data_IF_598887277118
#
_entry.id   IF_598887277118
#
_cell.length_a   1.000
_cell.length_b   1.000
_cell.length_c   1.000
_cell.angle_alpha   90.00
_cell.angle_beta   90.00
_cell.angle_gamma   90.00
#
_symmetry.space_group_name_H-M   'P 1'
#
loop_
_entity.id
_entity.type
_entity.pdbx_description
1 polymer ?
#
# COMPACT_ATOMS: atom_id res chain seq x y z
N UNK A 1 -14.78 -65.79 -20.83
CA UNK A 1 -13.84 -65.36 -20.39
C UNK A 1 -14.03 -63.65 -20.47
N UNK A 2 -14.86 -63.14 -19.48
CA UNK A 2 -14.97 -61.52 -19.21
C UNK A 2 -13.80 -60.86 -18.36
N UNK A 3 -13.36 -59.93 -19.34
CA UNK A 3 -12.41 -59.18 -18.30
C UNK A 3 -12.98 -58.01 -18.09
N UNK A 4 -12.63 -57.97 -16.97
CA UNK A 4 -13.02 -57.08 -16.08
C UNK A 4 -12.12 -55.97 -16.09
N UNK A 5 -12.53 -54.69 -16.72
CA UNK A 5 -11.34 -53.75 -16.56
C UNK A 5 -11.70 -52.96 -15.41
N UNK A 6 -10.78 -52.62 -14.66
CA UNK A 6 -10.68 -51.64 -13.75
C UNK A 6 -10.62 -50.31 -13.85
N UNK A 7 -11.24 -49.12 -14.28
CA UNK A 7 -11.04 -47.85 -14.21
C UNK A 7 -10.22 -47.21 -12.78
N UNK A 8 -9.40 -46.97 -12.66
CA UNK A 8 -8.85 -46.04 -11.84
C UNK A 8 -9.28 -44.87 -11.99
N UNK A 9 -10.30 -44.06 -11.35
CA UNK A 9 -10.33 -42.71 -11.42
C UNK A 9 -9.39 -42.07 -10.80
N UNK A 10 -8.47 -41.28 -10.99
CA UNK A 10 -7.46 -40.24 -10.31
C UNK A 10 -8.17 -39.23 -9.93
N UNK A 11 -8.97 -39.08 -8.91
CA UNK A 11 -9.47 -37.88 -8.32
C UNK A 11 -8.58 -36.88 -7.92
N UNK A 12 -7.77 -35.48 -8.67
CA UNK A 12 -7.01 -34.69 -8.94
C UNK A 12 -7.64 -33.73 -7.97
N UNK A 13 -7.23 -33.83 -6.25
CA UNK A 13 -7.18 -33.04 -5.55
C UNK A 13 -6.42 -31.96 -5.37
N UNK A 14 -7.30 -30.50 -6.64
CA UNK A 14 -6.87 -29.57 -6.69
C UNK A 14 -6.46 -29.00 -5.10
N UNK A 15 -5.31 -28.37 -4.45
CA UNK A 15 -5.11 -27.50 -3.46
C UNK A 15 -5.47 -26.15 -3.42
N UNK A 16 -6.99 -25.91 -3.10
CA UNK A 16 -7.37 -24.70 -2.75
C UNK A 16 -6.39 -23.69 -2.21
N UNK A 17 -5.81 -23.25 -2.98
CA UNK A 17 -4.97 -22.23 -2.32
C UNK A 17 -5.76 -20.95 -1.69
N UNK A 18 -6.62 -20.96 -0.49
CA UNK A 18 -6.79 -19.79 0.11
C UNK A 18 -5.53 -18.75 -0.16
N UNK A 19 -6.35 -18.27 -0.59
CA UNK A 19 -5.70 -16.43 -0.52
C UNK A 19 -6.15 -15.75 0.97
N UNK A 20 -5.50 -15.80 2.33
CA UNK A 20 -5.45 -15.13 2.87
C UNK A 20 -5.64 -14.35 2.94
N UNK A 21 -7.08 -13.11 3.18
CA UNK A 21 -7.19 -12.16 2.45
C UNK A 21 -6.67 -10.96 3.94
N UNK A 22 -5.35 -10.21 3.04
CA UNK A 22 -4.96 -9.91 4.49
C UNK A 22 -5.69 -8.58 4.90
N UNK A 23 -5.72 -8.43 6.08
CA UNK A 23 -6.96 -8.01 6.72
C UNK A 23 -6.13 -6.19 7.25
N UNK A 24 -6.16 -5.86 6.07
CA UNK A 24 -5.83 -3.94 5.77
C UNK A 24 -5.83 -2.87 7.22
N UNK A 25 -7.20 -3.91 7.58
CA UNK A 25 -7.13 -2.75 8.98
C UNK A 25 -6.78 -3.07 9.88
N UNK A 26 -5.71 -4.17 10.04
CA UNK A 26 -4.63 -4.71 11.51
C UNK A 26 -3.07 -4.03 11.02
N UNK A 27 -2.86 -3.80 9.46
CA UNK A 27 -1.65 -3.32 8.78
C UNK A 27 -0.82 -2.68 10.22
N UNK A 28 0.43 -2.90 10.13
CA UNK A 28 1.16 -1.67 11.44
C UNK A 28 2.64 -1.77 11.04
N UNK A 29 3.17 -0.97 11.01
CA UNK A 29 4.58 -1.40 10.35
C UNK A 29 5.89 -2.67 10.95
N UNK A 30 6.65 -3.04 10.40
CA UNK A 30 7.16 -4.26 10.64
C UNK A 30 9.06 -3.84 10.15
N UNK A 31 9.76 -4.33 10.47
CA UNK A 31 10.88 -4.57 10.23
C UNK A 31 11.06 -5.43 8.59
N UNK A 32 10.30 -6.72 8.78
CA UNK A 32 10.51 -7.31 7.53
C UNK A 32 9.86 -6.67 6.47
N UNK A 33 8.76 -5.91 6.15
CA UNK A 33 8.37 -5.02 5.63
C UNK A 33 9.71 -4.58 4.62
N UNK A 34 9.50 -4.65 3.26
CA UNK A 34 10.43 -3.94 2.17
C UNK A 34 9.82 -2.61 1.76
N UNK A 35 10.45 -1.86 1.62
CA UNK A 35 9.48 -0.21 1.18
C UNK A 35 8.34 0.31 0.13
N UNK A 36 8.85 -1.07 -0.87
CA UNK A 36 7.30 -0.91 -1.91
C UNK A 36 6.46 -1.38 -1.20
N UNK A 37 6.69 -2.77 0.22
CA UNK A 37 5.55 -3.85 0.39
C UNK A 37 4.57 -2.47 1.47
N UNK A 38 5.50 -1.27 2.42
CA UNK A 38 5.06 -0.23 3.04
C UNK A 38 4.21 0.76 2.15
N UNK A 39 4.51 0.89 0.72
CA UNK A 39 3.94 2.16 -0.05
C UNK A 39 2.47 0.97 -0.98
N UNK A 40 3.02 -0.08 -0.78
CA UNK A 40 1.53 -1.12 -1.70
C UNK A 40 0.14 -0.85 -0.31
N UNK A 41 1.12 -1.13 1.08
CA UNK A 41 -0.06 -1.39 2.30
C UNK A 41 -0.93 -0.16 2.13
N UNK A 42 -0.11 0.92 2.49
CA UNK A 42 -0.54 2.78 2.77
C UNK A 42 -1.55 2.32 1.31
N UNK A 43 -1.53 2.59 -0.45
CA UNK A 43 -2.19 2.22 -1.10
C UNK A 43 -3.48 1.28 -0.85
N UNK A 44 -3.06 0.14 -1.00
CA UNK A 44 -4.40 -0.58 -0.49
C UNK A 44 -5.41 0.07 0.27
N UNK A 45 -4.66 0.74 1.94
CA UNK A 45 -5.82 1.09 3.21
C UNK A 45 -6.28 2.19 2.28
N UNK A 46 -5.96 3.37 1.97
CA UNK A 46 -6.84 4.23 0.76
C UNK A 46 -7.58 4.25 0.06
N UNK A 47 -7.27 2.95 -1.12
CA UNK A 47 -8.07 2.28 -1.92
C UNK A 47 -9.69 1.77 -1.09
N UNK A 48 -9.21 0.99 0.13
CA UNK A 48 -10.61 0.88 0.84
C UNK A 48 -10.95 1.65 1.97
N UNK A 49 -10.76 2.58 1.50
CA UNK A 49 -10.90 3.55 2.79
C UNK A 49 -12.74 4.22 3.19
N UNK A 50 -13.17 3.86 4.01
CA UNK A 50 -14.55 3.84 3.97
C UNK A 50 -15.16 5.11 5.08
N UNK A 51 -16.30 5.84 5.03
CA UNK A 51 -16.93 6.58 6.08
C UNK A 51 -16.43 6.88 7.69
N UNK A 52 -15.31 5.46 8.19
CA UNK A 52 -14.69 5.64 9.16
C UNK A 52 -13.50 6.28 9.23
N UNK A 53 -12.68 6.29 8.02
CA UNK A 53 -11.38 7.11 8.05
C UNK A 53 -11.04 5.99 8.11
N UNK A 54 -10.71 4.79 7.88
CA UNK A 54 -9.68 3.61 8.45
C UNK A 54 -8.62 3.83 7.91
N UNK A 55 -9.17 3.84 6.35
CA UNK A 55 -7.90 3.68 5.51
C UNK A 55 -6.61 4.86 5.55
N UNK A 56 -7.34 5.86 5.92
CA UNK A 56 -6.10 7.08 5.78
C UNK A 56 -6.03 6.84 7.78
N UNK A 57 -6.38 5.93 8.81
CA UNK A 57 -5.62 6.42 9.62
C UNK A 57 -4.31 5.22 9.42
N UNK A 58 -4.86 3.76 8.61
CA UNK A 58 -3.81 2.71 8.58
C UNK A 58 -2.57 3.85 7.73
N UNK A 59 -2.61 4.18 6.93
CA UNK A 59 -1.67 5.33 6.13
C UNK A 59 -0.98 6.01 7.46
N UNK A 60 -1.71 6.49 8.36
CA UNK A 60 -0.84 7.10 9.06
C UNK A 60 0.12 6.74 10.14
N UNK A 61 -0.42 5.03 10.29
CA UNK A 61 0.38 4.31 10.78
C UNK A 61 2.08 4.25 10.35
N UNK A 62 2.05 4.20 9.09
CA UNK A 62 3.42 4.13 8.26
C UNK A 62 4.16 5.39 8.13
N UNK A 63 3.43 6.52 8.77
CA UNK A 63 3.97 7.39 8.51
C UNK A 63 5.27 7.93 9.73
N UNK A 64 6.59 8.39 9.34
CA UNK A 64 7.48 8.43 10.17
C UNK A 64 7.48 9.40 10.74
N UNK A 65 7.95 9.57 12.46
CA UNK A 65 7.77 10.09 13.30
C UNK A 65 8.04 11.50 12.76
N UNK A 66 9.18 12.42 11.96
CA UNK A 66 9.09 13.35 11.14
C UNK A 66 7.96 13.63 10.63
N UNK A 67 7.25 13.25 9.79
CA UNK A 67 6.46 13.33 8.93
C UNK A 67 5.19 13.39 9.91
N UNK A 68 5.21 12.72 10.94
CA UNK A 68 4.25 12.40 11.81
C UNK A 68 3.66 14.33 12.87
N UNK A 69 4.73 14.38 13.28
CA UNK A 69 5.19 16.09 13.56
C UNK A 69 4.74 16.99 12.91
N UNK A 70 4.51 17.04 11.08
CA UNK A 70 4.52 17.94 10.12
C UNK A 70 3.12 17.64 9.70
N UNK A 71 2.47 16.78 9.91
CA UNK A 71 1.24 16.48 9.27
C UNK A 71 -0.12 16.19 10.06
N UNK A 72 0.20 15.67 11.78
CA UNK A 72 -0.16 14.85 12.47
C UNK A 72 -0.75 16.20 13.43
N UNK A 73 -1.80 15.87 14.47
CA UNK A 73 -2.10 14.86 15.01
C UNK A 73 -3.18 14.12 13.66
N UNK A 74 -3.48 12.77 14.04
CA UNK A 74 -4.31 11.71 12.99
C UNK A 74 -5.72 13.03 12.29
N UNK A 75 -6.23 13.31 13.39
CA UNK A 75 -7.10 14.62 12.61
C UNK A 75 -6.87 15.52 11.77
N UNK A 76 -5.73 16.06 12.01
CA UNK A 76 -5.32 17.22 10.84
C UNK A 76 -4.64 16.32 9.91
N UNK A 77 -4.61 15.41 9.57
CA UNK A 77 -3.79 14.08 8.93
C UNK A 77 -4.92 13.85 7.80
N UNK A 78 -6.20 13.52 8.15
CA UNK A 78 -7.33 13.32 7.96
C UNK A 78 -7.93 14.31 6.32
N UNK A 79 -8.07 15.64 6.88
CA UNK A 79 -8.31 16.80 6.32
C UNK A 79 -7.50 17.25 5.42
N UNK A 80 -5.66 16.50 5.52
CA UNK A 80 -5.41 16.83 4.79
C UNK A 80 -5.34 15.66 3.23
N UNK A 81 -5.31 14.87 3.27
CA UNK A 81 -5.79 14.07 2.72
C UNK A 81 -6.79 14.34 1.98
N UNK A 82 -7.75 14.60 2.62
CA UNK A 82 -9.06 15.12 1.98
C UNK A 82 -8.98 16.40 0.86
N UNK A 83 -8.02 16.41 1.05
CA UNK A 83 -7.65 18.07 0.14
C UNK A 83 -7.50 17.67 -1.13
N UNK A 84 -8.08 18.64 -2.43
CA UNK A 84 -7.86 17.75 -4.05
C UNK A 84 -6.36 17.37 -4.19
N UNK A 85 -5.33 17.91 -3.40
CA UNK A 85 -3.70 17.11 -3.72
C UNK A 85 -3.97 15.73 -3.85
N UNK A 86 -4.15 15.42 -2.12
CA UNK A 86 -4.10 13.53 -1.88
C UNK A 86 -5.86 13.48 -2.18
N UNK A 87 -6.69 13.90 -2.11
CA UNK A 87 -8.23 13.14 -2.50
C UNK A 87 -8.21 12.10 -3.51
N UNK A 88 -7.23 12.38 -4.18
CA UNK A 88 -7.13 11.14 -5.69
C UNK A 88 -6.49 9.88 -5.17
N UNK A 89 -6.13 9.78 -4.05
CA UNK A 89 -5.66 8.24 -3.49
C UNK A 89 -6.86 7.36 -2.56
N UNK A 90 -7.92 8.30 -2.43
CA UNK A 90 -8.85 7.77 -1.33
C UNK A 90 -9.87 7.12 -3.00
N UNK A 91 -9.76 5.67 -2.88
CA UNK A 91 -11.32 4.67 -3.22
C UNK A 91 -10.81 4.76 -5.08
N UNK A 92 -9.10 5.03 -5.04
CA UNK A 92 -8.55 5.24 -6.66
C UNK A 92 -9.04 3.66 -7.20
N UNK A 93 -9.30 3.07 -8.46
CA UNK A 93 -9.42 2.07 -9.22
C UNK A 93 -8.54 1.27 -9.54
N UNK A 94 -6.61 1.81 -9.50
CA UNK A 94 -5.92 1.60 -9.61
C UNK A 94 -4.21 2.09 -9.86
N UNK A 95 -3.51 1.22 -9.26
CA UNK A 95 -1.77 1.82 -9.26
C UNK A 95 -1.01 1.36 -10.01
N UNK A 96 -0.40 2.03 -10.45
CA UNK A 96 1.23 1.36 -11.14
C UNK A 96 2.51 1.81 -10.41
N UNK A 97 2.85 1.23 -10.51
CA UNK A 97 4.25 1.09 -9.24
C UNK A 97 5.13 1.02 -10.72
N UNK A 98 5.87 2.23 -10.28
CA UNK A 98 7.01 2.43 -11.29
C UNK A 98 8.20 1.76 -10.35
N UNK A 99 9.23 2.48 -11.29
CA UNK A 99 10.72 1.54 -10.56
C UNK A 99 11.07 2.33 -9.01
N UNK A 100 11.43 1.12 -8.24
CA UNK A 100 11.77 1.61 -6.94
C UNK A 100 13.32 1.95 -6.74
N UNK A 101 13.98 2.66 -6.13
CA UNK A 101 15.16 3.30 -5.91
C UNK A 101 15.85 3.25 -4.60
N UNK A 102 16.77 2.20 -4.50
CA UNK A 102 17.21 2.14 -2.96
C UNK A 102 18.17 3.17 -2.84
N UNK A 103 18.43 3.59 -1.47
CA UNK A 103 20.01 3.93 -1.32
C UNK A 103 20.31 4.06 -0.16
N UNK A 104 20.96 3.02 0.26
CA UNK A 104 21.14 2.66 1.76
C UNK A 104 20.04 2.39 2.85
N UNK A 105 19.87 3.72 3.55
CA UNK A 105 18.76 4.10 4.46
C UNK A 105 17.77 4.49 3.77
N UNK A 106 17.58 4.91 2.64
CA UNK A 106 16.63 5.70 2.05
C UNK A 106 16.12 5.03 0.73
N UNK A 107 14.52 5.02 0.22
CA UNK A 107 13.75 4.82 -0.66
C UNK A 107 12.98 5.73 -1.14
N UNK A 108 12.77 5.17 -2.40
CA UNK A 108 12.24 6.59 -3.47
C UNK A 108 11.34 5.57 -4.36
N UNK A 109 9.90 5.44 -4.43
CA UNK A 109 8.37 4.63 -5.30
C UNK A 109 7.78 5.67 -5.60
N UNK A 110 7.63 5.80 -7.14
CA UNK A 110 6.93 7.03 -7.50
C UNK A 110 5.96 5.75 -8.26
N UNK A 111 4.90 6.17 -8.16
CA UNK A 111 3.21 5.49 -8.59
C UNK A 111 2.43 6.57 -9.42
N UNK A 112 1.62 5.56 -10.12
CA UNK A 112 0.29 6.09 -10.77
C UNK A 112 -1.15 5.61 -10.55
N UNK A 113 -1.29 6.67 -9.89
CA UNK A 113 -2.99 6.56 -9.79
C UNK A 113 -3.71 7.14 -10.57
N UNK A 114 -4.81 5.68 -11.11
CA UNK A 114 -6.06 5.89 -11.62
C UNK A 114 -7.46 5.90 -11.00
N UNK A 115 -7.54 7.44 -11.01
CA UNK A 115 -9.01 7.74 -10.37
C UNK A 115 -10.55 6.87 -11.13
N UNK A 116 -11.51 6.86 -10.08
CA UNK A 116 -12.83 6.37 -10.96
C UNK A 116 -13.21 7.34 -11.99
N UNK A 117 -12.88 7.91 -12.61
CA UNK A 117 -13.60 9.10 -13.54
C UNK A 117 -12.08 9.12 -14.37
N UNK A 118 -10.98 8.72 -14.32
CA UNK A 118 -10.23 8.30 -15.27
C UNK A 118 -9.29 8.72 -15.59
N UNK A 119 -8.86 9.89 -14.51
CA UNK A 119 -7.97 10.81 -13.71
C UNK A 119 -6.42 10.17 -13.66
N UNK A 120 -5.52 10.26 -13.97
CA UNK A 120 -4.12 10.14 -13.87
C UNK A 120 -3.63 10.77 -13.17
N UNK A 121 -2.57 10.39 -12.11
CA UNK A 121 -2.00 11.63 -10.76
C UNK A 121 -0.78 10.63 -9.87
N UNK A 122 0.57 11.48 -10.38
CA UNK A 122 1.55 10.59 -10.01
C UNK A 122 1.85 11.08 -8.64
N UNK A 123 2.08 9.94 -7.47
CA UNK A 123 2.76 10.21 -6.57
C UNK A 123 4.00 9.84 -6.39
N UNK A 124 5.16 10.37 -5.33
CA UNK A 124 6.10 10.15 -5.11
C UNK A 124 6.34 9.79 -3.72
N UNK A 125 6.55 8.60 -3.36
CA UNK A 125 6.76 8.49 -1.90
C UNK A 125 8.15 8.29 -1.24
N UNK A 126 8.30 9.04 -0.63
CA UNK A 126 9.85 8.90 0.34
C UNK A 126 10.12 8.40 1.35
N UNK A 127 10.71 7.20 1.71
CA UNK A 127 10.97 6.56 2.76
C UNK A 127 12.00 6.60 3.34
N UNK A 128 12.47 6.43 4.57
CA UNK A 128 13.79 5.74 5.44
C UNK A 128 13.50 4.50 6.47
N UNK A 129 14.49 4.10 6.92
CA UNK A 129 14.71 3.58 7.95
C UNK A 129 14.60 4.19 9.23
N UNK A 130 13.31 3.75 10.08
CA UNK A 130 13.46 4.12 11.24
C UNK A 130 14.17 3.59 12.69
N UNK A 131 15.21 4.58 13.07
CA UNK A 131 16.22 3.95 13.96
C UNK A 131 16.13 4.46 15.18
N UNK A 132 14.83 5.00 15.63
CA UNK A 132 14.42 5.00 16.89
C UNK A 132 13.37 4.02 17.51
N UNK A 133 13.32 4.30 18.49
CA UNK A 133 12.41 3.34 19.60
C UNK A 133 10.96 3.37 18.90
N UNK A 134 10.43 3.16 18.30
CA UNK A 134 9.01 3.35 17.79
C UNK A 134 8.76 1.91 17.19
N UNK A 135 9.89 1.60 16.15
CA UNK A 135 9.90 0.51 15.45
C UNK A 135 11.27 0.39 14.46
N UNK A 136 12.44 0.40 15.09
CA UNK A 136 13.98 0.08 14.47
C UNK A 136 13.64 -0.55 13.57
N UNK A 137 14.20 -0.56 12.34
CA UNK A 137 14.31 -1.33 11.26
C UNK A 137 13.50 -0.81 10.33
N UNK A 138 11.82 -0.53 10.57
CA UNK A 138 11.00 -0.17 10.03
C UNK A 138 11.29 0.73 8.61
N UNK A 139 10.52 0.16 7.24
CA UNK A 139 10.29 1.12 6.59
C UNK A 139 9.68 2.36 6.78
N UNK A 140 9.52 3.78 6.86
CA UNK A 140 8.44 4.63 7.27
C UNK A 140 8.10 5.63 6.24
N UNK A 141 7.15 5.87 5.57
CA UNK A 141 7.28 7.26 5.01
C UNK A 141 7.35 8.49 5.06
N UNK A 142 8.01 9.11 4.68
CA UNK A 142 8.40 10.55 5.20
C UNK A 142 8.09 12.11 4.66
N UNK A 143 7.43 11.41 3.16
CA UNK A 143 6.90 12.71 2.73
C UNK A 143 6.05 11.62 1.29
N UNK A 144 4.85 12.17 0.61
CA UNK A 144 4.41 11.91 -0.38
C UNK A 144 3.95 12.97 -1.49
N UNK A 145 4.51 13.11 -2.37
CA UNK A 145 4.68 14.38 -3.36
C UNK A 145 3.58 13.93 -4.54
N UNK A 146 2.51 14.94 -4.95
CA UNK A 146 2.13 14.34 -6.09
C UNK A 146 2.36 15.44 -7.40
N UNK A 147 3.02 14.53 -8.47
CA UNK A 147 3.21 15.03 -9.66
C UNK A 147 2.43 14.91 -11.02
N UNK A 148 2.73 15.56 -11.92
CA UNK A 148 1.88 15.53 -13.20
C UNK A 148 2.37 14.27 -14.29
N UNK A 149 1.25 13.54 -14.57
CA UNK A 149 1.52 12.39 -15.36
C UNK A 149 1.83 12.66 -16.47
N UNK A 150 3.16 12.86 -17.36
CA UNK A 150 3.16 13.09 -19.15
C UNK A 150 2.92 12.04 -19.37
N UNK A 151 1.35 12.61 -20.55
CA UNK A 151 1.20 11.75 -21.49
C UNK A 151 2.25 12.04 -22.59
N UNK A 152 2.61 10.58 -23.00
CA UNK A 152 3.49 10.48 -24.47
C UNK A 152 2.68 10.30 -25.03
#
# INVERSE_FOLDING_TARGET
MFKRTTLLVFLFILPFQVWASYDIKNAYPDPELKPNNVVKLQLLAMQQNDDSDFGIEVTFRFASPSNKIQTGPLKRFIRLVRNPSYRPLLNHINATFLELNIQEDFAVQDVIITTSNGERIGYRFRLSIEKGPLCPGCWMTDSVIPFKVMEV
#
